data_IF_631607516579
#
_entry.id   IF_631607516579
#
_cell.length_a   1.000
_cell.length_b   1.000
_cell.length_c   1.000
_cell.angle_alpha   90.00
_cell.angle_beta   90.00
_cell.angle_gamma   90.00
#
_symmetry.space_group_name_H-M   'P 1'
#
loop_
_entity.id
_entity.type
_entity.pdbx_description
1 polymer ?
#
# COMPACT_ATOMS: atom_id res chain seq x y z
N UNK A 1 -5.81 43.82 -15.39
CA UNK A 1 -4.42 43.09 -14.93
C UNK A 1 -5.18 41.49 -15.06
N UNK A 2 -4.63 40.41 -15.94
CA UNK A 2 -5.32 39.70 -15.82
C UNK A 2 -4.46 38.28 -14.67
N UNK A 3 -5.29 37.75 -14.28
CA UNK A 3 -4.93 36.61 -12.98
C UNK A 3 -4.20 35.38 -14.03
N UNK A 4 -3.33 34.48 -13.76
CA UNK A 4 -3.46 33.42 -14.40
C UNK A 4 -2.25 32.59 -15.50
N UNK A 5 -1.50 33.06 -15.27
CA UNK A 5 0.13 32.24 -15.46
C UNK A 5 0.64 32.31 -15.01
N UNK A 6 0.95 30.97 -14.11
CA UNK A 6 1.96 30.60 -13.04
C UNK A 6 3.38 30.46 -14.32
N UNK A 7 4.50 30.68 -13.91
CA UNK A 7 5.51 30.61 -14.71
C UNK A 7 5.36 29.62 -15.07
N UNK A 8 5.91 29.25 -16.90
CA UNK A 8 6.01 28.33 -17.60
C UNK A 8 7.03 27.77 -17.61
N UNK A 9 8.06 28.37 -17.25
CA UNK A 9 9.54 28.05 -16.23
C UNK A 9 9.46 27.03 -15.13
N UNK A 10 8.57 27.31 -14.29
CA UNK A 10 8.59 26.66 -12.87
C UNK A 10 7.67 25.51 -13.28
N UNK A 11 6.55 25.90 -13.78
CA UNK A 11 6.54 23.91 -14.22
C UNK A 11 7.41 23.44 -15.51
N UNK A 12 8.25 23.91 -15.99
CA UNK A 12 9.32 23.22 -16.30
C UNK A 12 10.54 22.85 -16.10
N UNK A 13 10.60 23.31 -14.63
CA UNK A 13 11.73 22.89 -13.73
C UNK A 13 11.31 21.71 -13.32
N UNK A 14 10.02 21.62 -12.48
CA UNK A 14 9.10 21.02 -12.11
C UNK A 14 8.91 19.70 -12.57
N UNK A 15 8.77 19.72 -13.67
CA UNK A 15 9.00 18.57 -14.61
C UNK A 15 9.84 17.91 -14.83
N UNK A 16 11.11 18.85 -15.41
CA UNK A 16 12.40 18.34 -15.37
C UNK A 16 13.10 17.43 -14.17
N UNK A 17 12.31 18.18 -12.67
CA UNK A 17 12.83 17.32 -11.95
C UNK A 17 12.47 15.86 -11.46
N UNK A 18 10.91 16.05 -11.47
CA UNK A 18 10.48 14.90 -11.56
C UNK A 18 10.72 13.51 -12.73
N UNK A 19 11.46 13.93 -14.18
CA UNK A 19 11.83 13.74 -15.03
C UNK A 19 13.12 12.76 -14.72
N UNK A 20 14.10 13.57 -14.20
CA UNK A 20 15.13 13.39 -13.30
C UNK A 20 14.99 12.31 -12.22
N UNK A 21 14.19 12.43 -11.70
CA UNK A 21 14.01 11.44 -10.50
C UNK A 21 13.23 9.96 -10.54
N UNK A 22 12.77 10.45 -11.78
CA UNK A 22 11.85 9.13 -12.44
C UNK A 22 13.20 8.21 -12.66
N UNK A 23 14.18 8.84 -13.74
CA UNK A 23 15.11 8.28 -14.51
C UNK A 23 16.30 7.60 -13.25
N UNK A 24 16.52 8.26 -12.24
CA UNK A 24 17.08 7.40 -10.79
C UNK A 24 16.41 6.93 -10.57
N UNK A 25 15.00 6.61 -10.57
CA UNK A 25 14.28 5.71 -10.36
C UNK A 25 14.88 4.34 -11.08
N UNK A 26 14.04 4.20 -12.29
CA UNK A 26 14.61 3.25 -13.65
C UNK A 26 15.90 2.79 -13.39
N UNK A 27 16.87 4.22 -13.26
CA UNK A 27 18.29 2.95 -13.24
C UNK A 27 18.62 2.27 -12.15
N UNK A 28 18.17 3.09 -11.28
CA UNK A 28 18.35 1.90 -9.90
C UNK A 28 17.32 0.65 -10.02
N UNK A 29 16.69 0.88 -10.41
CA UNK A 29 15.51 -0.26 -10.53
C UNK A 29 15.99 -1.49 -11.58
N UNK A 30 16.60 -1.04 -13.12
CA UNK A 30 17.54 -2.32 -13.72
C UNK A 30 18.61 -2.38 -13.03
N UNK A 31 19.49 -2.25 -12.36
CA UNK A 31 20.22 -2.77 -11.44
C UNK A 31 19.52 -3.87 -10.72
N UNK A 32 18.51 -3.77 -9.74
CA UNK A 32 17.61 -4.62 -8.98
C UNK A 32 16.86 -5.77 -9.30
N UNK A 33 16.51 -4.99 -10.88
CA UNK A 33 15.85 -6.60 -11.54
C UNK A 33 17.05 -7.64 -11.70
N UNK A 34 18.36 -7.57 -12.34
CA UNK A 34 18.77 -8.22 -12.61
C UNK A 34 19.73 -9.46 -11.16
N UNK A 35 19.67 -8.45 -10.25
CA UNK A 35 19.82 -9.31 -9.47
C UNK A 35 18.83 -10.26 -8.23
N UNK A 36 17.59 -9.38 -8.83
CA UNK A 36 16.37 -10.13 -8.56
C UNK A 36 16.18 -11.64 -8.95
N UNK A 37 16.23 -11.36 -10.61
CA UNK A 37 16.21 -12.81 -11.38
C UNK A 37 17.18 -13.48 -11.12
N UNK A 38 18.41 -13.46 -11.03
CA UNK A 38 19.74 -14.35 -10.66
C UNK A 38 19.38 -14.90 -9.39
N UNK A 39 18.46 -14.46 -8.04
CA UNK A 39 18.17 -15.30 -7.12
C UNK A 39 16.61 -16.02 -7.72
N UNK A 40 16.06 -15.74 -8.51
CA UNK A 40 14.78 -16.55 -8.51
C UNK A 40 15.22 -17.52 -9.80
N UNK A 41 16.39 -17.71 -10.71
CA UNK A 41 16.98 -18.56 -11.43
C UNK A 41 17.36 -19.88 -10.19
N UNK A 42 18.13 -18.99 -8.69
CA UNK A 42 18.11 -20.67 -8.10
C UNK A 42 17.36 -20.70 -7.49
N UNK A 43 15.84 -20.93 -7.53
CA UNK A 43 14.77 -20.81 -6.86
C UNK A 43 14.25 -22.16 -7.25
N UNK A 44 13.75 -23.25 -5.94
CA UNK A 44 13.12 -24.13 -7.08
C UNK A 44 10.94 -23.91 -7.62
N UNK A 45 11.31 -24.97 -8.62
CA UNK A 45 9.64 -24.71 -8.95
C UNK A 45 8.68 -24.28 -8.02
N UNK A 46 8.86 -24.74 -6.82
CA UNK A 46 7.55 -24.62 -5.46
C UNK A 46 7.70 -23.62 -5.02
N UNK A 47 9.24 -22.97 -5.02
CA UNK A 47 9.77 -21.52 -4.21
C UNK A 47 9.36 -20.30 -4.76
N UNK A 48 9.63 -20.54 -6.41
CA UNK A 48 8.87 -19.77 -7.26
C UNK A 48 7.32 -18.92 -7.69
N UNK A 49 6.59 -20.74 -7.44
CA UNK A 49 5.48 -20.56 -7.14
C UNK A 49 4.74 -20.00 -5.77
N UNK A 50 5.67 -20.05 -5.04
CA UNK A 50 5.09 -19.69 -3.40
C UNK A 50 5.56 -18.05 -3.61
N UNK A 51 6.60 -17.48 -4.16
CA UNK A 51 6.71 -16.18 -4.04
C UNK A 51 5.71 -15.14 -4.99
N UNK A 52 5.35 -15.65 -6.24
CA UNK A 52 4.53 -15.64 -7.24
C UNK A 52 3.33 -15.30 -6.45
N UNK A 53 3.02 -16.17 -5.90
CA UNK A 53 1.12 -16.23 -4.94
C UNK A 53 1.42 -15.21 -4.18
N UNK A 54 2.74 -14.95 -3.39
CA UNK A 54 2.70 -14.05 -2.15
C UNK A 54 2.40 -12.84 -2.71
N UNK A 55 3.27 -12.81 -4.02
CA UNK A 55 3.60 -11.22 -4.15
C UNK A 55 2.59 -10.41 -4.91
N UNK A 56 2.10 -11.98 -5.25
CA UNK A 56 0.14 -11.41 -6.49
C UNK A 56 -0.82 -10.32 -5.18
N UNK A 57 -0.80 -11.15 -3.83
CA UNK A 57 -1.54 -10.26 -3.32
C UNK A 57 -0.84 -8.91 -2.72
N UNK A 58 0.25 -8.96 -2.57
CA UNK A 58 0.55 -7.44 -2.50
C UNK A 58 0.94 -6.61 -3.13
N UNK A 59 0.78 -7.15 -4.59
CA UNK A 59 1.09 -6.31 -5.60
C UNK A 59 -0.39 -5.79 -5.41
N UNK A 60 -1.64 -6.54 -5.07
CA UNK A 60 -3.08 -6.29 -5.35
C UNK A 60 -3.31 -5.30 -4.44
N UNK A 61 -2.91 -5.43 -2.71
CA UNK A 61 -3.15 -4.64 -1.98
C UNK A 61 -2.70 -2.82 -2.20
N UNK A 62 -1.39 -3.08 -3.02
CA UNK A 62 -0.51 -1.87 -2.98
C UNK A 62 -1.13 -1.09 -4.28
N UNK A 63 -1.63 -1.78 -5.26
CA UNK A 63 -2.59 -1.25 -6.45
C UNK A 63 -4.36 -0.96 -6.20
N UNK A 64 -5.08 -1.41 -5.14
CA UNK A 64 -5.78 -0.94 -4.56
C UNK A 64 -5.66 0.42 -3.85
N UNK A 65 -4.51 0.26 -3.13
CA UNK A 65 -3.97 1.50 -2.49
C UNK A 65 -3.67 2.73 -3.54
N UNK A 66 -3.11 2.35 -4.58
CA UNK A 66 -3.25 3.31 -5.41
C UNK A 66 -4.26 4.17 -6.54
N UNK A 67 -5.33 3.28 -6.51
CA UNK A 67 -6.28 3.23 -7.01
C UNK A 67 -6.96 4.21 -5.73
N UNK A 68 -7.33 3.98 -4.64
CA UNK A 68 -7.86 4.46 -3.05
C UNK A 68 -7.62 6.17 -3.23
N UNK A 69 -6.20 6.40 -3.55
CA UNK A 69 -5.36 7.81 -3.13
C UNK A 69 -5.92 8.20 -4.25
N UNK A 70 -5.95 8.36 -6.02
CA UNK A 70 -6.00 8.68 -6.55
C UNK A 70 -7.85 9.26 -6.59
N UNK A 71 -8.58 8.10 -6.11
CA UNK A 71 -9.91 8.24 -5.85
C UNK A 71 -9.71 9.83 -4.54
N UNK A 72 -9.21 9.34 -3.68
CA UNK A 72 -9.52 10.49 -2.42
C UNK A 72 -8.94 11.87 -3.05
N UNK A 73 -7.64 12.05 -3.98
CA UNK A 73 -7.21 13.26 -4.56
C UNK A 73 -7.95 13.64 -5.68
N UNK A 74 -9.12 13.16 -6.20
CA UNK A 74 -9.85 13.46 -6.94
C UNK A 74 -11.45 14.69 -6.45
N UNK A 75 -11.32 14.09 -4.91
CA UNK A 75 -12.26 14.55 -4.80
C UNK A 75 -12.58 16.43 -4.73
N UNK A 76 -13.60 17.08 -5.19
CA UNK A 76 -13.44 18.25 -5.62
C UNK A 76 -12.89 19.16 -4.43
N UNK A 77 -12.05 20.07 -4.31
CA UNK A 77 -11.78 21.37 -3.39
C UNK A 77 -13.16 21.76 -2.76
N UNK A 78 -14.23 21.88 -3.33
CA UNK A 78 -15.14 22.41 -2.37
C UNK A 78 -15.95 21.72 -1.72
N UNK A 79 -15.24 20.12 -1.28
CA UNK A 79 -15.30 18.98 -0.61
C UNK A 79 -14.73 18.65 0.40
N UNK A 80 -13.73 19.93 0.66
CA UNK A 80 -13.16 20.05 2.16
C UNK A 80 -11.84 19.69 2.50
N UNK A 81 -11.20 19.72 1.37
CA UNK A 81 -9.58 19.09 0.98
C UNK A 81 -8.53 20.53 1.30
N UNK A 82 -7.76 21.13 1.69
CA UNK A 82 -6.70 21.61 1.45
C UNK A 82 -5.43 21.30 0.06
N UNK A 83 -4.99 22.31 -0.74
CA UNK A 83 -3.78 21.95 -1.99
C UNK A 83 -3.17 20.72 -1.36
N UNK A 84 -2.37 21.26 -0.13
CA UNK A 84 -1.73 20.31 0.82
C UNK A 84 -2.00 18.72 0.77
N UNK A 85 -3.30 18.71 1.17
CA UNK A 85 -3.93 17.25 1.55
C UNK A 85 -3.92 16.63 -0.03
N UNK A 86 -4.65 17.35 -0.78
CA UNK A 86 -4.50 17.15 -2.56
C UNK A 86 -3.76 16.40 -2.85
N UNK A 87 -2.41 17.35 -2.94
CA UNK A 87 -1.01 16.85 -3.24
C UNK A 87 -0.17 15.51 -2.84
N UNK A 88 -0.88 15.71 -1.11
CA UNK A 88 -0.07 14.46 -0.41
C UNK A 88 -0.92 12.80 -0.90
N UNK A 89 -2.27 13.17 -1.70
CA UNK A 89 -3.38 11.78 -1.49
C UNK A 89 -2.29 11.69 -2.95
N UNK A 90 -1.97 12.65 -4.22
CA UNK A 90 -1.67 12.50 -5.49
C UNK A 90 -0.31 11.66 -5.40
N UNK A 91 0.66 12.32 -4.60
CA UNK A 91 2.09 11.70 -4.40
C UNK A 91 1.81 10.30 -3.92
N UNK A 92 1.05 10.12 -3.20
CA UNK A 92 0.48 8.89 -2.35
C UNK A 92 0.20 7.67 -3.37
N UNK A 93 -0.86 8.14 -4.41
CA UNK A 93 -1.11 7.12 -5.53
C UNK A 93 -0.02 6.79 -6.26
N UNK A 94 0.69 8.04 -6.41
CA UNK A 94 2.05 8.00 -7.57
C UNK A 94 3.19 6.57 -7.05
N UNK A 95 3.29 6.66 -5.77
CA UNK A 95 4.16 5.64 -4.69
C UNK A 95 3.82 4.38 -4.90
N UNK A 96 2.66 4.11 -4.19
CA UNK A 96 2.00 2.78 -4.35
C UNK A 96 1.66 2.42 -6.03
N UNK A 97 1.56 3.24 -6.96
CA UNK A 97 1.26 2.59 -8.06
C UNK A 97 2.58 2.21 -8.75
N UNK A 98 4.53 3.02 -8.32
CA UNK A 98 5.47 2.31 -8.38
C UNK A 98 5.42 1.01 -7.92
N UNK A 99 5.20 0.78 -6.34
CA UNK A 99 5.57 -0.67 -5.85
C UNK A 99 4.67 -1.49 -6.44
N UNK A 100 3.15 -1.29 -7.23
CA UNK A 100 2.38 -2.52 -7.83
C UNK A 100 3.04 -2.82 -8.79
N UNK A 101 3.93 -2.13 -9.88
CA UNK A 101 4.47 -2.02 -11.07
C UNK A 101 5.38 -3.03 -10.73
N UNK A 102 6.19 -2.35 -9.50
CA UNK A 102 7.39 -3.34 -9.21
C UNK A 102 7.18 -4.48 -8.86
N UNK A 103 6.56 -4.91 -8.05
CA UNK A 103 5.93 -6.51 -7.55
C UNK A 103 5.19 -6.67 -8.63
N UNK A 104 4.76 -6.57 -9.56
CA UNK A 104 4.40 -7.18 -10.74
C UNK A 104 5.33 -7.57 -11.62
N UNK A 105 6.29 -6.87 -11.91
CA UNK A 105 7.39 -7.05 -13.02
C UNK A 105 8.48 -8.10 -12.25
N UNK A 106 8.48 -8.00 -11.12
CA UNK A 106 9.26 -9.54 -9.94
C UNK A 106 8.28 -10.50 -10.65
N UNK A 107 6.97 -10.73 -10.49
CA UNK A 107 6.36 -12.01 -10.91
C UNK A 107 6.28 -12.57 -12.22
N UNK A 108 6.26 -11.73 -13.17
CA UNK A 108 6.24 -12.01 -14.43
C UNK A 108 7.44 -12.48 -15.20
N UNK A 109 8.68 -12.03 -14.26
CA UNK A 109 10.19 -12.72 -14.15
C UNK A 109 9.99 -14.25 -14.68
N UNK A 110 9.57 -14.73 -13.79
CA UNK A 110 9.24 -16.47 -13.44
C UNK A 110 7.70 -17.41 -13.68
N UNK A 111 7.19 -16.46 -13.47
CA UNK A 111 5.63 -16.88 -13.31
C UNK A 111 4.18 -16.13 -13.77
N UNK A 112 3.16 -16.41 -14.68
CA UNK A 112 2.20 -15.37 -14.27
C UNK A 112 1.77 -14.84 -13.17
N UNK A 113 0.98 -13.69 -12.98
CA UNK A 113 0.39 -13.42 -11.41
C UNK A 113 -0.56 -14.35 -11.00
N UNK A 114 -0.40 -14.68 -10.09
CA UNK A 114 -1.62 -15.56 -9.31
C UNK A 114 -3.25 -14.30 -9.29
N UNK A 115 -3.90 -15.50 -9.32
CA UNK A 115 -5.62 -14.35 -9.25
C UNK A 115 -5.45 -14.06 -7.75
N UNK A 116 -5.96 -13.01 -7.44
CA UNK A 116 -6.63 -12.39 -6.26
C UNK A 116 -7.12 -13.04 -5.50
N UNK A 117 -7.32 -13.21 -4.33
CA UNK A 117 -7.82 -13.80 -3.52
C UNK A 117 -9.35 -13.29 -3.51
N UNK A 118 -10.27 -13.83 -3.56
CA UNK A 118 -11.95 -13.66 -3.54
C UNK A 118 -12.07 -12.32 -2.49
N UNK A 119 -11.74 -12.38 -1.59
CA UNK A 119 -11.77 -11.43 -0.49
C UNK A 119 -10.93 -10.21 -0.57
N UNK A 120 -10.00 -10.11 -1.31
CA UNK A 120 -9.05 -8.91 -1.57
C UNK A 120 -9.84 -8.58 -2.51
N UNK A 121 -10.41 -9.13 -3.47
CA UNK A 121 -11.11 -8.53 -4.12
C UNK A 121 -12.52 -7.62 -4.00
N UNK A 122 -12.94 -8.68 -3.20
CA UNK A 122 -14.20 -8.16 -2.59
C UNK A 122 -14.49 -6.47 -1.34
N UNK A 123 -13.16 -6.63 -0.90
CA UNK A 123 -12.38 -5.62 0.00
C UNK A 123 -12.45 -4.54 -0.75
N UNK A 124 -11.71 -4.76 -2.18
CA UNK A 124 -11.21 -3.70 -3.17
C UNK A 124 -12.62 -2.86 -4.07
N UNK A 125 -13.73 -3.77 -3.96
CA UNK A 125 -15.15 -3.60 -4.21
C UNK A 125 -15.79 -2.78 -2.84
N UNK A 126 -16.04 -3.38 -2.34
CA UNK A 126 -16.27 -2.97 -0.76
C UNK A 126 -15.85 -1.15 -0.44
N UNK A 127 -14.59 -1.05 -0.87
CA UNK A 127 -13.75 0.46 -0.47
C UNK A 127 -13.93 1.77 -2.00
N UNK A 128 -14.29 0.63 -3.02
CA UNK A 128 -14.77 1.83 -3.89
C UNK A 128 -16.23 2.51 -3.50
N UNK A 129 -17.33 1.82 -3.37
CA UNK A 129 -18.29 2.14 -2.60
C UNK A 129 -18.35 3.35 -1.50
N UNK A 130 -17.30 2.96 -0.73
CA UNK A 130 -17.91 4.04 0.30
C UNK A 130 -17.08 5.06 -0.02
N UNK A 131 -17.63 6.02 1.51
CA UNK A 131 -17.38 7.55 1.20
C UNK A 131 -16.36 8.15 1.81
N UNK A 132 -15.83 9.02 1.42
CA UNK A 132 -14.26 9.45 1.91
C UNK A 132 -13.57 8.66 2.82
N UNK A 133 -14.84 9.15 4.48
CA UNK A 133 -14.08 8.64 5.78
C UNK A 133 -13.77 7.27 6.24
N UNK A 134 -14.96 6.24 5.09
CA UNK A 134 -14.77 4.51 4.48
C UNK A 134 -13.51 4.67 3.66
N UNK A 135 -13.15 5.39 2.52
CA UNK A 135 -11.67 5.17 1.85
C UNK A 135 -11.11 5.34 2.70
N UNK A 136 -10.66 6.64 3.85
CA UNK A 136 -9.39 7.31 4.72
C UNK A 136 -9.35 6.30 5.67
N UNK A 137 -10.33 5.33 5.89
CA UNK A 137 -10.45 3.83 7.16
C UNK A 137 -10.07 2.56 6.44
N UNK A 138 -10.15 2.63 5.06
CA UNK A 138 -9.83 1.28 4.42
C UNK A 138 -8.17 1.26 4.40
N UNK A 139 -7.53 2.21 3.52
CA UNK A 139 -6.37 2.03 2.76
C UNK A 139 -5.24 3.02 3.68
N UNK A 140 -5.52 4.20 4.22
CA UNK A 140 -4.37 4.86 4.42
C UNK A 140 -4.57 4.27 5.92
N UNK A 141 -5.32 4.32 6.78
CA UNK A 141 -5.69 3.38 8.12
C UNK A 141 -5.41 2.00 8.40
N UNK A 142 -6.00 1.32 7.40
CA UNK A 142 -5.96 -0.21 8.08
C UNK A 142 -4.93 -0.80 6.67
N UNK A 143 -4.90 -0.55 5.22
CA UNK A 143 -4.31 -1.38 4.77
C UNK A 143 -2.76 -0.68 4.92
N UNK A 144 -2.60 0.28 4.69
CA UNK A 144 -1.00 0.55 4.65
C UNK A 144 -0.37 1.12 6.30
N UNK A 145 -1.42 1.30 7.32
CA UNK A 145 -0.58 1.27 8.76
C UNK A 145 -1.07 -0.18 9.70
N UNK A 146 -1.51 -1.15 9.22
CA UNK A 146 -1.17 -2.09 9.85
C UNK A 146 -1.10 -3.21 9.01
N UNK A 147 -1.69 -3.70 7.96
CA UNK A 147 -1.63 -4.31 6.83
C UNK A 147 -0.01 -5.18 6.55
N UNK A 148 0.70 -3.98 5.19
CA UNK A 148 1.55 -3.64 4.74
C UNK A 148 2.48 -4.00 4.95
N UNK A 149 3.03 -3.01 6.31
CA UNK A 149 4.06 -2.86 7.50
C UNK A 149 4.09 -4.28 7.73
N UNK A 150 3.36 -4.49 8.27
CA UNK A 150 3.26 -6.76 8.87
C UNK A 150 3.92 -7.05 8.14
N UNK A 151 3.66 -7.52 6.80
CA UNK A 151 4.01 -7.99 5.85
C UNK A 151 5.14 -7.81 5.16
N UNK A 152 5.72 -6.73 5.13
CA UNK A 152 6.77 -6.11 4.41
C UNK A 152 8.04 -6.67 5.48
N UNK A 153 7.33 -6.27 6.83
CA UNK A 153 8.86 -6.56 8.16
C UNK A 153 9.23 -7.85 7.98
N UNK A 154 8.00 -9.02 7.63
CA UNK A 154 8.56 -10.47 7.84
C UNK A 154 8.66 -11.32 6.63
N UNK A 155 8.39 -10.79 5.04
CA UNK A 155 9.33 -10.53 4.15
C UNK A 155 10.75 -10.09 4.02
N UNK A 156 11.07 -8.60 4.78
CA UNK A 156 12.27 -8.37 5.05
C UNK A 156 13.09 -9.34 5.98
N UNK A 157 12.73 -9.89 7.11
CA UNK A 157 13.17 -10.83 7.99
C UNK A 157 13.38 -12.31 7.26
N UNK A 158 12.67 -12.81 6.33
CA UNK A 158 12.83 -14.26 6.31
C UNK A 158 13.78 -14.22 4.55
N UNK A 159 13.41 -13.27 4.23
CA UNK A 159 14.03 -13.52 2.28
C UNK A 159 15.61 -13.32 2.24
N UNK A 160 16.51 -14.05 2.12
CA UNK A 160 17.84 -14.53 1.99
C UNK A 160 18.62 -13.00 0.91
N UNK A 161 17.45 -12.38 0.03
CA UNK A 161 18.25 -11.64 -1.34
C UNK A 161 18.75 -10.30 -0.16
N UNK A 162 19.99 -9.84 -0.38
CA UNK A 162 20.35 -8.72 0.03
C UNK A 162 19.30 -7.55 -0.57
N UNK A 163 19.27 -7.45 -1.43
CA UNK A 163 18.82 -6.37 -2.37
C UNK A 163 16.82 -5.90 -2.44
N UNK A 164 16.57 -7.53 -2.38
CA UNK A 164 14.98 -7.28 -2.22
C UNK A 164 14.31 -7.20 -1.09
N UNK A 165 15.49 -7.58 -0.22
CA UNK A 165 15.44 -7.45 1.76
C UNK A 165 15.43 -5.68 1.96
N UNK A 166 16.56 -5.65 1.15
CA UNK A 166 16.72 -3.80 0.89
C UNK A 166 15.51 -3.15 0.84
N UNK A 167 15.09 -3.35 -0.75
CA UNK A 167 13.83 -2.93 -1.15
C UNK A 167 12.38 -2.84 -0.58
N UNK A 168 12.32 -4.37 -0.13
CA UNK A 168 10.79 -4.64 0.71
C UNK A 168 10.99 -3.91 1.98
N UNK A 169 12.42 -3.45 2.56
CA UNK A 169 12.93 -2.40 3.88
C UNK A 169 12.32 -0.87 3.49
N UNK A 170 12.94 -0.74 2.16
CA UNK A 170 12.60 0.90 1.56
C UNK A 170 11.27 0.89 1.83
N UNK A 171 10.19 -0.20 0.93
CA UNK A 171 8.55 0.04 1.35
C UNK A 171 8.40 0.09 3.04
N UNK A 172 8.61 -0.57 3.59
CA UNK A 172 8.44 -0.19 4.90
C UNK A 172 8.54 0.63 5.18
N UNK A 173 9.98 1.74 5.53
CA UNK A 173 10.30 2.65 6.09
C UNK A 173 9.67 4.30 5.27
N UNK A 174 9.55 4.03 3.70
CA UNK A 174 8.39 4.83 3.30
C UNK A 174 6.84 4.86 3.90
N UNK A 175 6.32 3.38 4.11
CA UNK A 175 5.15 3.33 4.74
C UNK A 175 4.81 4.10 6.01
N UNK A 176 6.45 3.97 6.99
CA UNK A 176 5.86 3.90 8.30
C UNK A 176 6.17 5.96 8.70
N UNK A 177 6.76 6.23 7.25
CA UNK A 177 6.98 7.93 7.48
C UNK A 177 5.78 8.52 7.02
N UNK A 178 5.13 7.74 5.93
CA UNK A 178 3.96 8.44 5.27
C UNK A 178 2.48 8.55 6.36
N UNK A 179 2.96 7.47 7.04
CA UNK A 179 1.52 8.01 8.21
C UNK A 179 1.30 9.14 8.72
N UNK A 180 3.01 9.59 9.60
CA UNK A 180 2.88 11.02 10.41
C UNK A 180 1.78 12.13 9.58
N UNK A 181 1.65 12.34 8.66
CA UNK A 181 1.04 13.47 7.85
C UNK A 181 -0.62 13.13 8.27
N UNK A 182 -1.30 11.55 7.63
CA UNK A 182 -2.36 11.13 8.00
C UNK A 182 -3.32 11.10 9.08
N UNK A 183 -1.98 10.65 10.42
CA UNK A 183 -3.00 10.95 11.60
C UNK A 183 -4.01 11.95 11.56
N UNK A 184 -3.14 13.24 12.00
CA UNK A 184 -3.71 14.12 12.31
C UNK A 184 -5.23 14.24 10.87
N UNK A 185 -5.08 14.05 10.11
CA UNK A 185 -6.24 14.34 9.14
C UNK A 185 -7.40 13.36 9.48
N UNK A 186 -6.70 11.90 9.66
CA UNK A 186 -7.93 10.82 9.98
C UNK A 186 -8.53 10.88 11.07
N UNK A 187 -7.52 11.70 12.09
CA UNK A 187 -8.37 11.65 13.98
C UNK A 187 -9.34 13.59 13.66
N UNK A 188 -9.00 14.30 12.41
CA UNK A 188 -10.35 15.57 12.24
C UNK A 188 -11.50 14.94 12.01
N UNK A 189 -11.44 14.24 10.16
CA UNK A 189 -12.11 13.74 9.71
C UNK A 189 -13.34 12.79 10.39
N UNK A 190 -12.92 11.71 11.41
CA UNK A 190 -13.27 11.10 12.55
C UNK A 190 -14.36 12.17 13.72
N UNK A 191 -13.32 13.08 14.27
CA UNK A 191 -14.27 13.99 14.71
C UNK A 191 -15.22 14.88 14.45
N UNK A 192 -14.67 15.24 13.18
CA UNK A 192 -15.95 16.10 12.51
C UNK A 192 -17.41 14.74 11.96
N UNK A 193 -17.24 14.01 11.90
CA UNK A 193 -17.78 12.82 11.30
C UNK A 193 -19.39 12.81 12.49
N UNK A 194 -20.70 13.13 11.80
CA UNK A 194 -21.69 12.37 12.35
C UNK A 194 -21.89 11.16 13.29
N UNK A 195 -22.26 11.31 14.50
CA UNK A 195 -22.45 10.27 15.04
C UNK A 195 -22.49 8.92 14.37
N UNK A 196 -23.66 9.00 13.64
CA UNK A 196 -23.75 7.41 12.60
C UNK A 196 -22.33 7.24 11.49
N UNK A 197 -21.84 8.90 11.03
CA UNK A 197 -20.91 7.82 10.43
C UNK A 197 -19.40 7.17 11.06
N UNK A 198 -19.11 8.07 12.04
CA UNK A 198 -17.71 7.12 13.11
C UNK A 198 -18.87 6.02 13.41
N UNK A 199 -20.15 5.74 13.61
CA UNK A 199 -20.31 4.32 14.21
C UNK A 199 -20.69 3.76 12.91
N UNK A 200 -20.94 3.77 11.75
CA UNK A 200 -20.64 3.12 10.16
C UNK A 200 -18.92 2.76 10.35
N UNK A 201 -17.98 3.72 10.44
CA UNK A 201 -16.63 3.68 10.20
C UNK A 201 -15.99 2.81 11.53
N UNK A 202 -16.72 2.70 12.35
CA UNK A 202 -16.24 1.12 13.20
C UNK A 202 -17.07 -0.25 12.70
N UNK A 203 -17.66 -0.26 11.90
CA UNK A 203 -18.98 -1.49 11.78
C UNK A 203 -18.03 -1.82 10.52
N UNK A 204 -17.14 -0.76 9.85
CA UNK A 204 -16.18 -1.26 8.74
C UNK A 204 -15.01 -2.20 9.05
N UNK A 205 -14.48 -1.70 10.53
CA UNK A 205 -13.27 -2.82 10.70
C UNK A 205 -13.80 -4.05 10.97
N UNK A 206 -15.31 -4.06 11.75
CA UNK A 206 -15.76 -5.61 12.24
C UNK A 206 -15.96 -6.22 10.10
N UNK A 207 -16.09 -5.55 9.14
CA UNK A 207 -16.49 -6.17 8.07
C UNK A 207 -14.89 -6.96 7.33
N UNK A 208 -14.09 -5.75 7.71
CA UNK A 208 -13.03 -5.68 7.20
C UNK A 208 -11.41 -6.73 7.58
N UNK A 209 -11.38 -6.91 8.94
CA UNK A 209 -10.66 -7.21 9.63
C UNK A 209 -10.71 -8.86 9.06
N UNK A 210 -12.16 -9.70 9.50
CA UNK A 210 -12.10 -11.08 9.07
C UNK A 210 -11.67 -11.51 7.48
N UNK A 211 -12.21 -10.18 6.50
CA UNK A 211 -11.97 -10.50 4.85
C UNK A 211 -10.55 -10.86 4.62
N UNK A 212 -9.52 -9.66 5.36
CA UNK A 212 -8.09 -9.90 5.60
C UNK A 212 -7.33 -10.37 5.54
N UNK A 213 -8.04 -11.61 7.16
CA UNK A 213 -7.64 -12.59 7.83
C UNK A 213 -7.56 -13.84 7.04
N UNK A 214 -8.71 -13.62 6.25
CA UNK A 214 -8.82 -14.98 5.27
C UNK A 214 -7.98 -14.74 4.26
N UNK A 215 -7.30 -13.56 3.47
CA UNK A 215 -6.08 -13.61 2.78
C UNK A 215 -4.96 -13.72 2.60
N UNK A 216 -5.08 -13.47 4.26
CA UNK A 216 -3.52 -13.97 4.77
C UNK A 216 -3.38 -15.08 5.14
N UNK A 217 -4.58 -15.98 5.75
CA UNK A 217 -4.78 -17.31 5.86
C UNK A 217 -3.96 -17.94 4.88
N UNK A 218 -4.53 -17.92 3.70
CA UNK A 218 -4.71 -18.21 2.46
C UNK A 218 -3.60 -18.30 1.92
N UNK A 219 -2.26 -17.75 2.08
CA UNK A 219 -1.06 -17.49 2.10
C UNK A 219 0.11 -18.55 3.05
N UNK A 220 -1.14 -19.37 3.98
CA UNK A 220 -0.48 -20.10 4.45
C UNK A 220 0.86 -21.37 4.06
N UNK A 221 0.42 -21.72 3.14
CA UNK A 221 1.22 -22.74 2.52
C UNK A 221 2.27 -22.23 1.64
N UNK A 222 2.04 -21.36 1.13
CA UNK A 222 3.19 -20.26 0.15
C UNK A 222 4.04 -19.31 1.30
N UNK A 223 3.56 -19.25 2.58
CA UNK A 223 4.43 -18.50 3.20
C UNK A 223 5.55 -19.23 3.91
N UNK A 224 5.05 -20.86 3.81
CA UNK A 224 5.64 -21.45 5.08
C UNK A 224 6.91 -22.44 3.50
N UNK A 225 6.72 -22.34 2.35
CA UNK A 225 7.57 -22.54 1.54
C UNK A 225 8.87 -21.15 1.71
N UNK A 226 8.84 -20.38 2.11
CA UNK A 226 9.59 -18.96 2.12
C UNK A 226 10.05 -18.89 3.30
N UNK A 227 9.56 -19.59 4.53
CA UNK A 227 10.19 -19.19 5.61
C UNK A 227 9.35 -18.15 6.57
N UNK A 228 8.02 -18.55 6.20
CA UNK A 228 7.23 -17.07 6.94
C UNK A 228 6.36 -17.94 7.35
N UNK A 229 6.04 -17.88 8.97
CA UNK A 229 4.85 -18.13 9.77
C UNK A 229 3.87 -16.93 9.40
N UNK A 230 2.98 -17.37 8.94
CA UNK A 230 1.16 -16.65 8.77
C UNK A 230 0.93 -16.37 10.68
N UNK A 231 0.78 -17.12 11.32
CA UNK A 231 0.67 -16.56 12.46
C UNK A 231 0.95 -15.53 13.13
N UNK A 232 2.25 -15.87 13.20
CA UNK A 232 3.42 -13.95 13.19
C UNK A 232 2.36 -13.03 12.73
N UNK A 233 2.87 -12.69 11.36
CA UNK A 233 2.10 -11.75 10.73
C UNK A 233 0.60 -11.16 11.18
N UNK A 234 0.03 -12.40 11.53
CA UNK A 234 -1.50 -11.84 12.13
C UNK A 234 -1.42 -11.39 13.11
N UNK A 235 -0.73 -12.05 13.72
CA UNK A 235 -0.08 -11.23 15.43
C UNK A 235 0.32 -9.70 15.42
N UNK A 236 0.80 -9.50 14.23
CA UNK A 236 1.63 -7.95 14.28
C UNK A 236 0.51 -7.11 13.58
N UNK A 237 -0.25 -7.83 12.80
CA UNK A 237 -1.39 -7.27 12.17
C UNK A 237 -2.44 -6.46 13.16
N UNK A 238 -2.47 -7.31 14.21
CA UNK A 238 -3.51 -7.36 15.45
C UNK A 238 -2.88 -6.22 16.63
N UNK A 239 -1.65 -6.35 16.76
CA UNK A 239 -1.12 -5.58 17.56
C UNK A 239 -0.35 -3.93 17.05
N UNK A 240 -0.41 -3.72 15.75
CA UNK A 240 -0.61 -2.63 14.54
C UNK A 240 -1.74 -2.07 14.83
N UNK A 241 -2.93 -2.88 14.47
CA UNK A 241 -4.14 -2.24 14.31
C UNK A 241 -5.04 -1.50 15.66
N UNK A 242 -4.51 -2.50 17.09
CA UNK A 242 -5.02 -1.64 18.02
C UNK A 242 -3.79 -0.26 18.84
N UNK A 243 -2.69 -0.67 18.12
CA UNK A 243 -1.80 0.61 18.03
C UNK A 243 -3.01 2.18 17.59
N UNK A 244 -3.21 1.46 16.17
CA UNK A 244 -3.26 2.50 15.57
C UNK A 244 -4.92 3.04 15.78
N UNK A 245 -5.34 2.23 15.97
CA UNK A 245 -6.94 2.29 16.61
C UNK A 245 -7.06 3.56 17.86
N UNK A 246 -6.03 3.23 19.10
CA UNK A 246 -5.86 3.65 19.92
C UNK A 246 -5.17 5.04 19.90
N UNK A 247 -4.12 5.45 18.94
CA UNK A 247 -3.42 6.47 18.18
C UNK A 247 -4.64 7.57 17.43
N UNK A 248 -5.50 7.23 16.62
CA UNK A 248 -6.75 7.65 16.01
C UNK A 248 -8.31 7.99 17.12
N UNK A 249 -8.05 7.33 18.29
CA UNK A 249 -9.18 7.52 19.08
C UNK A 249 -10.47 7.19 18.53
N UNK A 250 -10.01 5.97 18.05
CA UNK A 250 -11.74 5.23 17.33
C UNK A 250 -12.03 4.15 18.15
N UNK A 251 -11.08 3.55 18.86
CA UNK A 251 -11.51 2.66 20.10
C UNK A 251 -11.26 3.14 21.33
#
# INVERSE_FOLDING_TARGET
MDPLFLDDKEMMYEAEGALDEMRRWMSQWTRRLAEIEMFLEGLTLEEKSAYAQLFSQLYGCEWLGAQTYAALAAVPSEAKYSDDEQAYWLHRAGEKLKRSRLLKEIIEMEQPPAEFHPQLVQFGNDVRNEGVLGKCLAVPFFLDSVVLPAIYERVAETTSISLFRETIRQFLEEENRSLEPVIPFLKERIQQAPGEERQKGRMLFDRWLPQLDQVISAQRDAAAYVGMDVDDIKAKVLQAFQKMSRKIRLI
#
